data_IF_525262480965
#
_entry.id   IF_525262480965
#
_cell.length_a   1.000
_cell.length_b   1.000
_cell.length_c   1.000
_cell.angle_alpha   90.00
_cell.angle_beta   90.00
_cell.angle_gamma   90.00
#
_symmetry.space_group_name_H-M   'P 1'
#
loop_
_entity.id
_entity.type
_entity.pdbx_description
1 polymer ?
#
# COMPACT_ATOMS: atom_id res chain seq x y z
N UNK A 1 -13.94 38.06 -46.24
CA UNK A 1 -13.08 38.66 -45.30
C UNK A 1 -13.25 37.56 -43.80
N UNK A 2 -14.56 37.53 -43.57
CA UNK A 2 -14.49 36.56 -42.09
C UNK A 2 -14.07 35.43 -41.98
N UNK A 3 -13.48 34.89 -42.77
CA UNK A 3 -13.56 33.13 -42.50
C UNK A 3 -11.11 33.37 -41.78
N UNK A 4 -10.64 34.50 -42.82
CA UNK A 4 -9.19 34.87 -42.33
C UNK A 4 -9.34 35.32 -41.12
N UNK A 5 -10.14 36.03 -40.68
CA UNK A 5 -10.01 36.46 -39.15
C UNK A 5 -10.46 35.59 -38.56
N UNK A 6 -11.08 34.37 -38.52
CA UNK A 6 -11.25 33.53 -37.67
C UNK A 6 -10.52 32.35 -37.25
N UNK A 7 -9.27 31.97 -38.49
CA UNK A 7 -8.48 31.69 -38.37
C UNK A 7 -6.75 32.39 -37.67
N UNK A 8 -6.76 33.59 -38.22
CA UNK A 8 -6.03 34.28 -37.35
C UNK A 8 -6.09 34.42 -35.96
N UNK A 9 -7.38 34.68 -34.88
CA UNK A 9 -7.35 34.63 -33.72
C UNK A 9 -7.68 33.14 -33.38
N UNK A 10 -7.53 32.19 -33.64
CA UNK A 10 -7.53 30.61 -33.73
C UNK A 10 -5.90 30.45 -33.50
N UNK A 11 -5.07 30.98 -34.53
CA UNK A 11 -3.19 30.76 -34.67
C UNK A 11 -2.79 31.74 -33.56
N UNK A 12 -3.69 33.07 -33.09
CA UNK A 12 -3.09 33.78 -31.95
C UNK A 12 -3.42 33.10 -30.25
N UNK A 13 -4.52 32.09 -30.47
CA UNK A 13 -5.17 31.27 -28.93
C UNK A 13 -3.91 30.91 -29.21
N UNK A 14 -3.55 29.63 -30.08
CA UNK A 14 -2.97 29.26 -29.84
C UNK A 14 -1.47 29.10 -29.41
N UNK A 15 -0.54 30.40 -30.14
CA UNK A 15 0.87 30.21 -29.97
C UNK A 15 0.77 31.20 -28.18
N UNK A 16 -0.68 31.89 -28.01
CA UNK A 16 -0.70 32.14 -26.30
C UNK A 16 -1.09 30.83 -25.53
N UNK A 17 -1.12 29.64 -26.06
CA UNK A 17 -1.59 28.77 -24.72
C UNK A 17 -0.13 27.84 -24.96
N UNK A 18 0.24 27.90 -26.38
CA UNK A 18 1.88 27.27 -26.20
C UNK A 18 2.75 28.22 -25.33
N UNK A 19 2.94 29.36 -25.49
CA UNK A 19 4.00 30.18 -25.20
C UNK A 19 3.33 30.19 -23.62
N UNK A 20 2.45 30.15 -22.89
CA UNK A 20 2.05 30.04 -21.47
C UNK A 20 2.19 28.67 -20.64
N UNK A 21 1.96 27.50 -21.64
CA UNK A 21 2.37 25.99 -20.98
C UNK A 21 4.25 26.01 -21.28
N UNK A 22 4.93 26.46 -22.20
CA UNK A 22 5.92 26.54 -21.98
C UNK A 22 6.69 27.46 -20.95
N UNK A 23 5.67 28.97 -20.31
CA UNK A 23 6.14 29.38 -19.21
C UNK A 23 6.18 28.81 -17.68
N UNK A 24 5.10 28.30 -18.01
CA UNK A 24 5.05 27.39 -16.93
C UNK A 24 5.86 25.99 -16.41
N UNK A 25 6.18 25.56 -17.49
CA UNK A 25 7.05 24.35 -17.82
C UNK A 25 8.89 25.26 -17.35
N UNK A 26 8.60 25.73 -17.62
CA UNK A 26 10.61 26.74 -17.64
C UNK A 26 10.81 27.36 -16.76
N UNK A 27 10.02 28.22 -15.92
CA UNK A 27 9.51 29.04 -14.34
C UNK A 27 8.98 27.80 -13.74
N UNK A 28 9.61 27.33 -12.71
CA UNK A 28 9.49 26.50 -11.58
C UNK A 28 8.89 26.78 -10.48
N UNK A 29 8.05 27.56 -10.49
CA UNK A 29 7.48 28.68 -9.86
C UNK A 29 6.57 27.35 -8.89
N UNK A 30 6.54 27.36 -7.26
CA UNK A 30 6.42 26.82 -6.57
C UNK A 30 5.28 27.21 -6.33
N UNK A 31 4.03 26.29 -6.78
CA UNK A 31 2.39 26.36 -6.46
C UNK A 31 2.32 25.81 -4.52
N UNK A 32 2.58 27.64 -4.56
CA UNK A 32 2.26 27.86 -3.00
C UNK A 32 0.74 27.28 -2.53
N UNK A 33 0.19 25.89 -2.33
CA UNK A 33 -0.65 25.86 -2.46
C UNK A 33 -1.13 26.36 -0.57
N UNK A 34 -1.38 27.57 -0.45
CA UNK A 34 -2.16 27.95 1.01
C UNK A 34 -3.10 27.17 1.57
N UNK A 35 -2.73 25.50 2.17
CA UNK A 35 -3.29 24.70 2.65
C UNK A 35 -3.62 25.72 4.02
N UNK A 36 -4.60 26.16 4.53
CA UNK A 36 -4.99 26.45 6.01
C UNK A 36 -5.65 25.13 6.33
N UNK A 37 -4.74 24.38 7.20
CA UNK A 37 -4.98 23.19 8.27
C UNK A 37 -4.05 22.05 7.52
N UNK A 38 -3.35 22.56 8.06
CA UNK A 38 -2.47 20.94 8.05
C UNK A 38 -1.03 21.44 8.64
N UNK A 39 -0.62 21.13 10.21
CA UNK A 39 0.32 21.24 10.25
C UNK A 39 1.22 20.29 10.22
N UNK A 40 1.76 21.03 8.91
CA UNK A 40 2.69 19.57 8.22
C UNK A 40 4.08 19.83 9.63
N UNK A 41 3.53 18.75 10.38
CA UNK A 41 5.37 18.86 10.34
C UNK A 41 6.50 18.64 9.69
N UNK A 42 6.50 19.87 9.13
CA UNK A 42 8.11 19.92 8.21
C UNK A 42 8.85 18.87 9.06
N UNK A 43 9.04 18.03 8.96
CA UNK A 43 10.60 17.49 9.43
C UNK A 43 11.32 18.32 9.03
N UNK A 44 11.60 19.08 10.71
CA UNK A 44 13.15 20.14 10.18
C UNK A 44 14.34 18.95 9.89
N UNK A 45 14.59 19.86 8.20
CA UNK A 45 16.17 19.15 7.88
C UNK A 45 16.79 17.79 9.00
N UNK A 46 16.46 17.01 8.83
CA UNK A 46 17.51 16.20 10.07
C UNK A 46 18.85 16.76 9.38
N UNK A 47 20.15 17.57 10.57
CA UNK A 47 20.63 17.88 10.41
C UNK A 47 21.79 17.06 9.84
N UNK A 48 22.48 17.40 8.64
CA UNK A 48 22.76 16.90 7.45
C UNK A 48 24.39 17.01 8.58
N UNK A 49 25.12 15.11 8.78
CA UNK A 49 25.99 15.55 9.71
C UNK A 49 27.50 15.45 8.58
N UNK A 50 27.50 15.35 7.01
CA UNK A 50 27.92 16.22 5.59
C UNK A 50 28.74 17.71 6.14
N UNK A 51 27.79 18.39 7.19
CA UNK A 51 28.14 19.46 7.54
C UNK A 51 28.39 19.68 8.69
N UNK A 52 29.23 18.68 9.01
CA UNK A 52 30.07 18.37 11.02
C UNK A 52 31.25 17.79 11.05
N UNK A 53 31.68 16.77 9.55
CA UNK A 53 32.57 15.99 10.09
C UNK A 53 33.04 15.21 7.95
N UNK A 54 34.55 15.52 8.10
CA UNK A 54 34.63 15.12 6.74
C UNK A 54 34.80 13.35 7.12
N UNK A 55 33.48 12.68 6.72
CA UNK A 55 34.04 11.54 6.89
C UNK A 55 33.24 10.56 5.57
N UNK A 56 33.89 9.28 5.26
CA UNK A 56 33.70 8.85 4.12
C UNK A 56 33.38 7.70 4.43
N UNK A 57 32.71 6.22 4.45
CA UNK A 57 32.85 4.81 4.50
C UNK A 57 33.00 4.31 3.60
N UNK A 58 32.97 4.47 1.88
CA UNK A 58 33.07 3.96 1.11
C UNK A 58 34.85 3.78 1.64
N UNK A 59 35.76 4.56 1.72
CA UNK A 59 37.34 4.83 2.06
C UNK A 59 37.77 3.72 2.76
N UNK A 60 37.14 3.73 4.56
CA UNK A 60 37.18 3.19 5.42
C UNK A 60 36.93 1.75 5.18
N UNK A 61 35.60 1.12 4.47
CA UNK A 61 35.15 -0.12 4.59
C UNK A 61 35.88 -0.89 3.25
N UNK A 62 36.77 0.26 2.13
CA UNK A 62 37.09 -0.91 0.86
C UNK A 62 38.12 -0.21 0.85
N UNK A 63 39.35 0.57 1.27
CA UNK A 63 40.28 0.67 1.20
C UNK A 63 40.80 0.45 2.03
N UNK A 64 41.07 0.53 3.37
CA UNK A 64 40.89 0.36 4.74
C UNK A 64 40.91 -1.07 5.41
N UNK A 65 40.18 -1.31 4.93
CA UNK A 65 39.10 -2.72 5.40
C UNK A 65 38.60 -2.65 6.35
N UNK A 66 38.31 -1.34 7.18
CA UNK A 66 37.59 -1.70 8.78
C UNK A 66 36.23 -2.06 8.79
N UNK A 67 36.02 -2.17 9.97
CA UNK A 67 34.81 -3.55 10.54
C UNK A 67 33.60 -2.41 10.82
N UNK A 68 32.57 -2.60 10.30
CA UNK A 68 31.32 -1.69 10.74
C UNK A 68 31.66 -1.30 12.34
N UNK A 69 32.32 -2.59 13.23
CA UNK A 69 31.97 -2.90 14.56
C UNK A 69 33.21 -1.99 14.95
N UNK A 70 34.41 -1.59 14.49
CA UNK A 70 35.48 -0.63 15.33
C UNK A 70 35.08 0.70 15.23
N UNK A 71 34.25 1.32 14.45
CA UNK A 71 33.31 2.17 15.14
C UNK A 71 31.77 2.23 15.26
N UNK A 72 31.36 1.57 15.08
CA UNK A 72 29.82 1.59 15.54
C UNK A 72 30.02 0.47 16.76
N UNK A 73 31.00 0.64 17.78
CA UNK A 73 30.75 -0.09 18.94
C UNK A 73 30.08 -0.44 20.46
N UNK A 74 29.42 0.20 19.72
CA UNK A 74 27.64 0.34 20.36
C UNK A 74 26.85 -0.65 19.93
N UNK A 75 26.79 -0.44 18.55
CA UNK A 75 25.41 -1.33 17.85
C UNK A 75 25.54 -2.90 18.19
N UNK A 76 26.46 -3.50 18.10
CA UNK A 76 26.33 -5.17 18.97
C UNK A 76 25.49 -5.19 19.58
N UNK A 77 25.41 -4.21 20.96
CA UNK A 77 24.82 -4.20 22.36
C UNK A 77 23.65 -3.62 22.61
N UNK A 78 23.05 -2.93 21.20
CA UNK A 78 21.84 -1.63 21.70
C UNK A 78 20.60 -2.97 21.52
N UNK A 79 20.17 -2.34 22.64
CA UNK A 79 18.54 -3.27 22.72
C UNK A 79 17.38 -2.33 22.52
N UNK A 80 17.48 -0.98 21.85
CA UNK A 80 16.63 -0.25 21.19
C UNK A 80 17.03 0.41 20.01
N UNK A 81 16.03 1.37 19.56
CA UNK A 81 16.69 2.30 18.00
C UNK A 81 16.61 3.18 18.27
N UNK A 82 16.48 3.73 20.07
CA UNK A 82 16.33 5.43 20.42
C UNK A 82 18.13 5.51 21.05
N UNK A 83 18.76 4.37 20.84
CA UNK A 83 19.98 4.84 21.19
C UNK A 83 21.16 5.45 20.38
N UNK A 84 21.52 6.10 20.46
CA UNK A 84 22.56 7.26 19.35
C UNK A 84 23.90 5.87 19.20
N UNK A 85 24.32 5.34 18.00
CA UNK A 85 24.68 4.38 17.31
C UNK A 85 25.87 5.22 16.64
N UNK A 86 25.63 6.32 16.29
CA UNK A 86 26.73 7.54 15.64
C UNK A 86 28.52 7.42 16.66
N UNK A 87 29.31 6.88 15.82
CA UNK A 87 30.41 7.06 16.26
C UNK A 87 31.11 8.36 17.28
N UNK A 88 31.72 8.24 18.20
CA UNK A 88 32.51 9.29 19.29
C UNK A 88 33.82 9.82 18.35
N UNK A 89 34.61 10.82 19.09
CA UNK A 89 35.86 11.16 18.86
C UNK A 89 37.06 9.79 18.98
N UNK A 90 36.65 9.04 20.25
CA UNK A 90 36.89 7.91 20.57
C UNK A 90 36.80 6.83 19.95
N UNK A 91 36.44 6.88 18.55
CA UNK A 91 36.03 5.44 17.77
C UNK A 91 37.29 5.83 16.77
N UNK A 92 37.75 6.78 16.27
CA UNK A 92 38.40 7.74 15.42
C UNK A 92 40.18 7.61 15.98
N UNK A 93 40.03 7.64 17.19
CA UNK A 93 41.47 7.53 18.43
C UNK A 93 41.67 5.98 17.98
N UNK A 94 41.49 4.88 17.30
CA UNK A 94 41.53 3.72 17.38
C UNK A 94 43.11 3.67 16.33
N UNK A 95 42.60 4.53 15.51
CA UNK A 95 43.78 4.09 14.12
C UNK A 95 43.97 5.67 13.92
N UNK A 96 43.56 7.01 14.10
CA UNK A 96 44.12 8.20 13.71
C UNK A 96 44.52 8.79 15.03
N UNK A 97 45.77 9.56 15.31
CA UNK A 97 45.68 11.11 15.93
C UNK A 97 45.07 11.67 15.91
N UNK A 98 43.93 11.51 17.24
CA UNK A 98 43.06 12.93 17.45
C UNK A 98 43.26 14.15 17.99
N UNK A 99 44.39 13.55 19.15
CA UNK A 99 44.79 14.71 20.04
C UNK A 99 46.17 15.79 19.06
N UNK A 100 46.12 15.61 18.18
CA UNK A 100 47.25 16.26 17.15
C UNK A 100 46.57 17.67 16.75
N UNK A 101 46.92 18.46 17.57
CA UNK A 101 45.68 19.72 17.51
C UNK A 101 46.15 20.73 16.10
N UNK A 102 47.02 20.23 15.36
CA UNK A 102 48.04 21.02 13.89
C UNK A 102 46.90 20.65 12.83
N UNK A 103 46.19 19.03 12.61
CA UNK A 103 45.29 18.47 12.08
C UNK A 103 44.51 17.73 12.20
N UNK A 104 43.67 18.96 12.71
CA UNK A 104 41.59 19.07 13.16
C UNK A 104 41.31 19.30 11.55
N UNK A 105 42.01 19.70 10.56
CA UNK A 105 41.42 19.78 9.68
C UNK A 105 41.39 19.20 8.27
N UNK A 106 41.99 18.19 8.84
CA UNK A 106 41.74 16.97 8.00
C UNK A 106 40.43 15.95 8.34
N UNK A 107 39.84 16.05 9.54
CA UNK A 107 38.53 15.66 9.39
C UNK A 107 37.55 17.16 9.78
N UNK A 108 37.79 17.69 10.37
CA UNK A 108 36.84 18.92 10.64
C UNK A 108 37.08 20.14 9.82
N UNK A 109 35.69 20.71 9.09
CA UNK A 109 35.44 21.98 9.18
C UNK A 109 36.08 22.83 9.55
N UNK A 110 36.50 23.89 9.05
CA UNK A 110 37.33 25.32 10.03
C UNK A 110 36.29 25.93 10.50
N UNK A 111 36.19 25.60 11.85
CA UNK A 111 35.18 25.96 13.73
C UNK A 111 34.60 25.43 13.62
N UNK A 112 34.07 24.38 12.59
CA UNK A 112 33.10 23.15 12.96
C UNK A 112 33.49 22.08 13.96
N UNK A 113 33.18 22.29 15.28
CA UNK A 113 33.32 20.95 16.35
C UNK A 113 31.97 21.10 16.98
N UNK A 114 30.69 20.50 15.92
CA UNK A 114 29.59 20.35 16.40
C UNK A 114 29.23 18.63 16.88
N UNK A 115 28.76 18.23 17.97
CA UNK A 115 28.37 16.96 17.81
C UNK A 115 27.45 16.16 16.67
N UNK A 116 27.83 15.13 16.44
CA UNK A 116 27.09 14.33 15.20
C UNK A 116 25.51 13.65 15.65
N UNK A 117 24.55 13.96 14.80
CA UNK A 117 23.37 14.10 15.29
C UNK A 117 22.57 12.66 14.64
N UNK A 118 22.47 11.98 16.07
CA UNK A 118 21.88 10.70 15.35
C UNK A 118 20.66 11.03 14.55
N UNK A 119 20.41 9.59 13.88
CA UNK A 119 18.77 9.82 13.36
C UNK A 119 17.89 8.19 14.43
N UNK A 120 16.95 8.71 15.26
CA UNK A 120 16.51 7.85 16.16
C UNK A 120 15.11 7.84 15.22
N UNK A 121 14.79 6.60 15.32
CA UNK A 121 13.19 5.89 15.27
C UNK A 121 12.55 5.11 15.90
N UNK A 122 11.37 5.80 16.00
CA UNK A 122 10.38 5.18 16.99
C UNK A 122 9.97 4.02 16.50
N UNK A 123 10.79 2.80 17.12
CA UNK A 123 10.99 0.93 16.62
C UNK A 123 11.10 0.53 17.88
N UNK A 124 10.71 -0.23 18.27
CA UNK A 124 11.32 -1.25 19.53
C UNK A 124 12.26 -2.44 18.12
N UNK A 125 13.28 -2.44 18.09
CA UNK A 125 14.26 -2.86 17.53
C UNK A 125 15.37 -3.08 18.62
N UNK A 126 16.28 -4.00 18.27
CA UNK A 126 17.40 -4.79 19.02
C UNK A 126 18.20 -5.27 18.42
N UNK A 127 19.81 -4.54 18.02
CA UNK A 127 20.90 -4.87 17.46
C UNK A 127 21.35 -6.14 17.99
N UNK A 128 21.46 -6.47 19.37
CA UNK A 128 21.40 -7.67 20.06
C UNK A 128 21.24 -8.51 19.81
N UNK A 129 19.93 -8.13 19.37
CA UNK A 129 18.92 -9.87 19.37
C UNK A 129 19.58 -10.11 17.87
N UNK A 130 19.43 -8.91 16.84
CA UNK A 130 19.84 -9.89 15.54
C UNK A 130 21.17 -10.25 15.17
N UNK A 131 22.34 -9.38 15.82
CA UNK A 131 23.90 -9.52 15.72
C UNK A 131 24.31 -10.71 16.80
N UNK A 132 24.23 -10.81 17.93
CA UNK A 132 25.02 -11.49 18.83
C UNK A 132 23.95 -13.05 19.25
N UNK A 133 22.49 -13.02 18.77
CA UNK A 133 21.25 -14.12 18.97
C UNK A 133 21.29 -14.90 17.74
N UNK A 134 20.98 -13.86 16.24
CA UNK A 134 20.51 -14.57 15.16
C UNK A 134 21.43 -14.11 14.65
N UNK A 135 22.97 -13.81 15.16
CA UNK A 135 24.32 -14.09 14.10
C UNK A 135 24.24 -13.50 12.44
N UNK A 136 23.27 -12.16 13.03
CA UNK A 136 23.27 -11.65 11.08
C UNK A 136 24.50 -10.67 11.28
N UNK A 137 24.90 -10.23 9.78
CA UNK A 137 25.88 -9.54 9.85
C UNK A 137 25.06 -7.99 9.44
N UNK A 138 26.33 -7.03 9.77
CA UNK A 138 25.75 -5.35 9.28
C UNK A 138 25.23 -4.93 7.95
N UNK A 139 25.36 -6.05 7.60
CA UNK A 139 25.21 -6.24 5.64
C UNK A 139 23.81 -6.62 5.18
N UNK A 140 23.46 -7.39 6.02
CA UNK A 140 22.11 -8.34 6.04
C UNK A 140 21.27 -7.13 5.59
N UNK A 141 21.04 -6.14 6.57
CA UNK A 141 20.17 -4.68 6.66
C UNK A 141 20.65 -3.70 5.84
N UNK A 142 21.84 -3.10 6.34
CA UNK A 142 22.23 -1.87 5.84
C UNK A 142 23.63 -2.20 4.48
N UNK A 143 22.35 -2.52 3.74
CA UNK A 143 22.52 -2.98 2.20
C UNK A 143 23.85 -1.52 1.63
N UNK A 144 24.67 -2.39 0.76
CA UNK A 144 25.04 -1.59 -0.16
C UNK A 144 26.10 0.01 0.31
N UNK A 145 26.04 -0.32 1.92
CA UNK A 145 27.01 1.03 2.88
C UNK A 145 28.50 1.11 2.20
N UNK A 146 29.46 0.33 1.97
CA UNK A 146 30.61 0.15 1.11
C UNK A 146 30.99 1.36 -0.41
N UNK A 147 29.34 1.58 -0.50
CA UNK A 147 29.38 2.18 -1.99
C UNK A 147 29.12 3.64 -1.66
N UNK A 148 28.87 3.90 -0.66
CA UNK A 148 28.92 5.52 -0.67
C UNK A 148 29.70 5.95 0.61
N UNK A 149 29.99 7.36 0.05
CA UNK A 149 30.84 8.15 0.93
C UNK A 149 29.97 8.66 2.11
N UNK A 150 28.83 8.70 2.31
CA UNK A 150 27.67 9.68 2.99
C UNK A 150 26.47 8.39 3.24
N UNK A 151 26.22 8.41 4.46
CA UNK A 151 25.04 7.52 4.80
C UNK A 151 23.82 7.71 4.64
N UNK A 152 23.85 9.19 4.27
CA UNK A 152 22.73 9.66 3.86
C UNK A 152 22.32 10.04 2.37
N UNK A 153 23.50 9.51 1.55
CA UNK A 153 23.35 9.24 0.30
C UNK A 153 23.04 7.75 -0.16
N UNK A 154 22.79 6.53 0.55
CA UNK A 154 22.14 5.33 0.63
C UNK A 154 20.85 5.59 0.68
N UNK A 155 20.30 5.34 -0.19
CA UNK A 155 18.66 5.25 -0.37
C UNK A 155 18.00 4.38 0.57
N UNK A 156 19.18 2.91 1.11
CA UNK A 156 18.43 2.33 1.90
C UNK A 156 19.57 1.81 3.31
N UNK A 157 19.62 3.50 3.58
CA UNK A 157 20.59 3.92 4.72
C UNK A 157 19.89 3.00 5.89
N UNK A 158 18.26 3.26 5.89
CA UNK A 158 17.03 2.59 7.10
C UNK A 158 17.16 1.02 6.17
N UNK A 159 16.91 -0.10 6.74
CA UNK A 159 16.48 -1.44 6.42
C UNK A 159 15.08 -1.27 5.58
N UNK A 160 14.54 -1.40 4.85
CA UNK A 160 13.30 -1.55 4.25
C UNK A 160 12.48 -2.60 5.17
N UNK A 161 10.78 -2.67 5.25
CA UNK A 161 10.38 -3.85 5.77
C UNK A 161 10.37 -5.40 5.09
N UNK A 162 10.47 -5.29 4.14
CA UNK A 162 11.44 -6.40 3.00
C UNK A 162 12.24 -7.21 3.66
N UNK A 163 13.16 -6.24 4.14
CA UNK A 163 13.95 -7.01 4.53
C UNK A 163 13.89 -7.98 6.27
N UNK A 164 13.32 -7.40 7.10
CA UNK A 164 12.84 -7.79 8.49
C UNK A 164 11.81 -8.86 7.87
N UNK A 165 10.40 -8.70 6.40
CA UNK A 165 9.32 -10.11 6.07
C UNK A 165 10.18 -11.39 5.62
N UNK A 166 11.41 -11.42 5.24
CA UNK A 166 12.30 -12.50 4.55
C UNK A 166 12.38 -13.64 6.36
N UNK A 167 12.50 -13.02 7.32
CA UNK A 167 12.27 -13.75 8.68
C UNK A 167 11.14 -13.87 9.72
N UNK A 168 10.66 -12.32 9.44
CA UNK A 168 9.39 -11.61 10.30
C UNK A 168 8.32 -12.63 9.23
N UNK A 169 7.36 -13.70 9.58
CA UNK A 169 6.44 -13.90 8.32
C UNK A 169 5.73 -14.96 9.17
N UNK A 170 5.37 -14.35 10.97
CA UNK A 170 4.47 -15.47 11.22
C UNK A 170 5.13 -17.17 11.53
N UNK A 171 5.74 -17.27 10.85
CA UNK A 171 6.60 -18.42 10.58
C UNK A 171 8.03 -18.69 11.22
N UNK A 172 9.00 -18.23 11.15
CA UNK A 172 10.32 -18.24 11.85
C UNK A 172 9.82 -17.10 13.43
N UNK A 173 9.52 -16.07 12.59
CA UNK A 173 9.20 -15.10 13.66
C UNK A 173 7.83 -14.08 13.73
N UNK A 174 7.83 -13.58 14.67
CA UNK A 174 6.12 -12.73 14.62
C UNK A 174 6.71 -11.24 13.86
N UNK A 175 5.54 -11.23 12.80
CA UNK A 175 5.07 -9.88 12.23
C UNK A 175 3.56 -9.60 12.40
N UNK A 176 3.12 -9.26 13.92
CA UNK A 176 2.68 -8.44 14.78
C UNK A 176 3.36 -7.33 14.86
N UNK A 177 2.46 -6.63 14.37
CA UNK A 177 3.03 -5.06 13.76
C UNK A 177 3.64 -4.31 15.12
N UNK A 178 2.63 -4.81 16.45
CA UNK A 178 2.72 -3.78 18.11
C UNK A 178 4.26 -4.35 18.37
N UNK A 179 4.80 -5.39 17.94
CA UNK A 179 6.08 -5.96 18.54
C UNK A 179 7.37 -5.08 18.09
N UNK A 180 7.26 -4.31 16.92
CA UNK A 180 8.06 -3.88 16.33
C UNK A 180 7.59 -2.66 16.52
N UNK A 181 6.25 -1.80 16.05
CA UNK A 181 5.88 -0.25 15.71
C UNK A 181 5.24 0.30 17.11
N UNK A 182 5.86 1.61 17.85
CA UNK A 182 5.50 1.86 18.48
C UNK A 182 4.36 2.37 18.32
N UNK A 183 4.00 3.08 16.99
CA UNK A 183 2.84 3.22 16.91
C UNK A 183 2.63 3.30 15.22
N UNK A 184 0.95 2.61 15.05
CA UNK A 184 0.57 2.34 14.36
C UNK A 184 -0.69 3.18 13.39
N UNK A 185 -0.87 4.52 13.39
CA UNK A 185 -1.58 5.20 13.20
C UNK A 185 -1.33 5.96 11.82
N UNK A 186 -0.02 6.40 11.91
CA UNK A 186 0.90 6.98 10.74
C UNK A 186 1.87 5.59 9.84
N UNK A 187 1.58 4.58 10.23
CA UNK A 187 2.84 3.45 9.55
C UNK A 187 2.50 3.67 8.29
N UNK A 188 3.27 4.17 7.20
CA UNK A 188 3.50 4.24 5.94
C UNK A 188 4.90 4.18 5.74
N UNK A 189 5.10 3.00 4.55
CA UNK A 189 6.00 2.77 4.10
C UNK A 189 6.61 4.01 2.81
N UNK A 190 8.02 3.69 2.93
CA UNK A 190 8.60 5.09 1.66
C UNK A 190 7.85 5.03 0.27
N UNK A 191 7.82 3.96 0.31
CA UNK A 191 6.96 4.14 -1.40
C UNK A 191 5.78 4.75 -1.64
N UNK A 192 5.03 4.81 -0.31
CA UNK A 192 3.79 5.72 -0.64
C UNK A 192 3.76 7.31 -0.22
N UNK A 193 5.07 7.40 -0.22
CA UNK A 193 5.59 9.23 -0.50
C UNK A 193 5.67 9.33 -1.62
N UNK A 194 5.16 8.35 -2.92
CA UNK A 194 5.92 9.32 -3.94
C UNK A 194 4.42 10.41 -4.54
N UNK A 195 4.76 11.24 -5.42
CA UNK A 195 4.08 12.11 -5.96
C UNK A 195 2.41 11.01 -6.36
N UNK A 196 1.38 11.18 -6.26
CA UNK A 196 0.40 10.54 -7.23
C UNK A 196 0.32 8.82 -7.13
N UNK A 197 0.80 8.46 -6.10
CA UNK A 197 0.92 6.91 -5.92
C UNK A 197 -0.97 6.49 -6.05
N UNK A 198 -1.92 6.98 -5.67
CA UNK A 198 -2.79 6.45 -5.64
C UNK A 198 -3.49 6.51 -7.19
N UNK A 199 -2.62 6.96 -8.55
CA UNK A 199 -3.23 6.90 -9.90
C UNK A 199 -1.75 6.31 -10.43
N UNK A 200 -0.67 6.34 -9.71
CA UNK A 200 0.33 5.42 -10.32
C UNK A 200 0.49 4.11 -9.94
N UNK A 201 0.19 3.94 -8.58
CA UNK A 201 0.45 2.68 -7.99
C UNK A 201 0.66 1.74 -9.61
N UNK A 202 -0.84 1.34 -9.76
CA UNK A 202 -0.67 0.42 -11.08
C UNK A 202 0.15 0.16 -12.04
N UNK A 203 0.89 1.25 -12.56
CA UNK A 203 2.08 1.18 -12.80
C UNK A 203 3.53 1.42 -11.97
N UNK A 204 3.47 1.42 -11.06
CA UNK A 204 4.91 1.15 -10.33
C UNK A 204 4.95 0.08 -9.28
N UNK A 205 3.73 -0.63 -9.25
CA UNK A 205 3.32 -2.03 -8.81
C UNK A 205 2.86 -3.03 -9.47
N UNK A 206 3.23 -3.28 -10.95
CA UNK A 206 3.03 -4.40 -11.82
C UNK A 206 2.50 -5.59 -11.08
N UNK A 207 1.77 -6.27 -11.25
CA UNK A 207 0.94 -7.35 -10.72
C UNK A 207 2.34 -8.87 -10.67
N UNK A 208 2.78 -8.21 -12.15
CA UNK A 208 3.64 -9.27 -12.55
C UNK A 208 5.42 -9.39 -11.62
N UNK A 209 5.66 -8.49 -11.00
CA UNK A 209 6.43 -8.00 -10.39
C UNK A 209 6.68 -8.37 -9.09
N UNK A 210 7.47 -9.37 -8.31
CA UNK A 210 7.71 -10.23 -7.58
C UNK A 210 7.74 -9.26 -6.47
N UNK A 211 8.11 -7.81 -6.71
CA UNK A 211 8.02 -6.69 -5.46
C UNK A 211 6.48 -5.81 -4.85
N UNK A 212 5.66 -6.78 -5.72
CA UNK A 212 3.90 -6.52 -4.81
C UNK A 212 4.18 -7.24 -3.40
N UNK A 213 4.39 -6.30 -2.56
CA UNK A 213 4.85 -6.47 -0.98
C UNK A 213 3.69 -5.89 0.15
N UNK A 214 1.95 -5.62 -1.13
CA UNK A 214 1.08 -4.91 -0.59
C UNK A 214 0.46 -5.62 0.48
N UNK A 215 0.24 -6.66 0.38
CA UNK A 215 0.29 -7.94 1.38
C UNK A 215 0.38 -8.14 2.63
N UNK A 216 2.48 -7.57 2.44
CA UNK A 216 2.85 -7.40 4.02
C UNK A 216 1.91 -6.54 4.89
N UNK A 217 1.14 -5.54 4.62
CA UNK A 217 1.03 -4.29 5.50
C UNK A 217 -0.80 -4.17 4.91
N UNK A 218 -1.51 -5.01 4.17
CA UNK A 218 -2.91 -4.89 3.82
C UNK A 218 -3.69 -5.89 3.53
N UNK A 219 -4.73 -6.31 3.81
CA UNK A 219 -5.45 -7.08 3.17
C UNK A 219 -5.67 -7.22 1.82
N UNK A 220 -6.24 -8.78 1.78
CA UNK A 220 -6.96 -8.68 -0.07
C UNK A 220 -8.07 -7.45 0.19
N UNK A 221 -8.74 -7.33 1.26
CA UNK A 221 -10.02 -6.67 0.88
C UNK A 221 -9.66 -5.04 0.83
N UNK A 222 -8.24 -5.16 1.12
CA UNK A 222 -8.04 -3.70 0.61
C UNK A 222 -7.78 -2.40 -0.49
N UNK A 223 -7.63 -3.48 -1.87
CA UNK A 223 -7.72 -3.33 -3.18
C UNK A 223 -9.09 -2.74 -3.15
N UNK A 224 -10.08 -4.07 -3.05
CA UNK A 224 -11.34 -3.39 -3.61
C UNK A 224 -12.00 -2.58 -2.58
N UNK A 225 -11.41 -1.54 -1.99
CA UNK A 225 -11.87 -0.24 -1.67
C UNK A 225 -11.78 0.53 -2.53
N UNK A 226 -10.83 0.70 -3.35
CA UNK A 226 -10.84 1.38 -4.72
C UNK A 226 -11.81 0.58 -6.15
N UNK A 227 -11.23 -0.58 -6.01
CA UNK A 227 -11.43 -1.13 -7.34
C UNK A 227 -12.84 -1.60 -7.54
N UNK A 228 -14.04 -1.77 -6.17
CA UNK A 228 -15.10 -2.39 -6.30
C UNK A 228 -15.86 -1.84 -6.81
N UNK A 229 -16.70 -1.73 -7.94
CA UNK A 229 -18.17 -1.53 -8.77
C UNK A 229 -19.15 -0.90 -8.07
N UNK A 230 -18.75 -0.71 -6.80
CA UNK A 230 -20.12 -0.14 -5.33
C UNK A 230 -19.23 1.38 -5.34
N UNK A 231 -20.21 2.16 -5.75
CA UNK A 231 -20.04 3.85 -4.81
C UNK A 231 -19.87 3.82 -3.48
N UNK A 232 -18.86 3.81 -2.92
CA UNK A 232 -18.60 3.85 -1.64
C UNK A 232 -19.61 5.11 -1.20
N UNK A 233 -20.57 5.03 0.08
CA UNK A 233 -20.90 5.78 0.47
C UNK A 233 -20.29 6.11 1.89
N UNK A 234 -19.74 7.50 2.22
CA UNK A 234 -19.10 7.85 3.55
C UNK A 234 -18.81 9.15 3.65
N UNK A 235 -18.91 9.45 4.43
CA UNK A 235 -18.85 11.14 4.99
C UNK A 235 -17.24 11.65 4.97
N UNK A 236 -16.70 11.67 4.10
CA UNK A 236 -15.12 11.79 3.89
C UNK A 236 -14.97 12.79 3.43
N UNK A 237 -15.13 14.33 4.25
CA UNK A 237 -14.74 15.58 3.34
C UNK A 237 -12.92 15.63 3.29
N UNK A 238 -12.76 16.95 2.38
CA UNK A 238 -11.42 17.21 2.18
C UNK A 238 -10.43 17.26 3.49
N UNK A 239 -11.16 18.04 5.03
CA UNK A 239 -11.22 17.87 6.18
C UNK A 239 -11.02 16.98 7.02
N UNK A 240 -11.84 15.72 6.77
CA UNK A 240 -12.15 14.79 7.44
C UNK A 240 -11.73 12.91 6.52
N UNK A 241 -10.84 13.52 5.50
CA UNK A 241 -10.40 12.02 4.85
C UNK A 241 -9.99 10.93 6.32
N UNK A 242 -10.93 10.52 6.86
CA UNK A 242 -10.48 8.52 7.13
C UNK A 242 -10.08 8.07 5.87
N UNK A 243 -8.92 7.53 5.63
CA UNK A 243 -8.70 6.94 4.99
C UNK A 243 -8.86 4.91 5.36
N UNK A 244 -9.51 4.88 4.35
CA UNK A 244 -10.04 3.03 4.92
C UNK A 244 -9.05 2.27 4.88
N UNK A 245 -8.14 2.36 4.88
CA UNK A 245 -6.90 1.80 5.05
C UNK A 245 -6.41 0.65 5.86
N UNK A 246 -7.28 -0.24 6.02
CA UNK A 246 -6.88 -1.34 7.45
C UNK A 246 -5.62 -2.36 6.79
N UNK A 247 -4.58 -2.88 7.60
CA UNK A 247 -3.58 -3.16 7.77
C UNK A 247 -3.59 -4.66 7.57
N UNK A 248 -4.56 -5.11 8.43
CA UNK A 248 -4.78 -6.64 8.62
C UNK A 248 -5.99 -7.40 9.43
N UNK A 249 -6.91 -7.11 8.71
CA UNK A 249 -8.09 -8.19 9.79
C UNK A 249 -8.09 -8.67 11.33
N UNK A 250 -6.96 -9.22 11.57
CA UNK A 250 -6.91 -9.55 12.46
C UNK A 250 -6.14 -8.36 13.66
N UNK A 251 -5.25 -7.02 13.62
CA UNK A 251 -5.04 -6.12 13.39
C UNK A 251 -5.51 -5.12 14.95
N UNK A 252 -5.59 -5.56 16.04
CA UNK A 252 -6.24 -4.63 17.50
C UNK A 252 -5.79 -3.36 17.39
N UNK A 253 -5.96 -2.23 17.03
CA UNK A 253 -5.39 -0.51 17.17
C UNK A 253 -5.96 -0.63 19.02
N UNK A 254 -5.23 0.21 19.62
CA UNK A 254 -5.09 0.55 20.60
C UNK A 254 -5.18 1.79 20.90
N UNK A 255 -4.96 2.52 19.99
CA UNK A 255 -4.57 3.74 19.43
C UNK A 255 -5.27 5.26 19.06
N UNK A 256 -6.73 4.38 18.26
CA UNK A 256 -7.58 5.04 17.83
C UNK A 256 -9.29 4.79 17.98
N UNK A 257 -9.84 5.19 19.11
CA UNK A 257 -11.41 4.69 19.08
C UNK A 257 -12.58 5.09 17.74
N UNK A 258 -12.19 5.96 16.84
CA UNK A 258 -12.77 6.30 15.41
C UNK A 258 -12.02 6.13 14.47
N UNK A 259 -12.71 4.28 13.85
CA UNK A 259 -12.64 4.17 12.76
C UNK A 259 -14.16 4.15 12.01
N UNK A 260 -13.91 4.97 10.74
CA UNK A 260 -15.12 4.34 9.58
C UNK A 260 -15.04 2.70 9.71
N UNK A 261 -15.71 2.56 10.16
CA UNK A 261 -16.18 1.05 9.61
C UNK A 261 -17.27 0.81 8.50
N UNK A 262 -16.20 0.40 7.01
CA UNK A 262 -16.94 0.29 5.77
C UNK A 262 -18.00 -1.32 6.17
N UNK A 263 -18.81 -1.19 6.99
CA UNK A 263 -20.24 -1.87 6.99
C UNK A 263 -20.47 -2.30 5.34
N UNK A 264 -20.05 -3.38 4.75
CA UNK A 264 -20.83 -3.90 3.47
C UNK A 264 -21.83 -4.90 3.94
N UNK A 265 -23.27 -4.95 3.44
CA UNK A 265 -23.92 -6.17 3.92
C UNK A 265 -23.52 -7.26 2.99
N UNK A 266 -23.07 -7.48 1.99
CA UNK A 266 -22.05 -8.74 1.61
C UNK A 266 -20.94 -8.53 1.66
N UNK A 267 -20.15 -9.82 1.74
CA UNK A 267 -18.49 -9.65 1.26
C UNK A 267 -17.95 -8.98 -0.19
N UNK A 268 -17.21 -8.28 -0.39
CA UNK A 268 -16.59 -7.66 -1.65
C UNK A 268 -16.45 -8.68 -2.85
N UNK A 269 -16.46 -9.91 -2.70
CA UNK A 269 -16.63 -10.90 -3.79
C UNK A 269 -17.75 -11.35 -3.98
N UNK A 270 -19.04 -10.88 -3.24
CA UNK A 270 -20.54 -11.57 -3.73
C UNK A 270 -21.12 -11.54 -4.94
N UNK A 271 -20.24 -10.57 -5.71
CA UNK A 271 -20.85 -10.88 -6.98
C UNK A 271 -20.81 -12.18 -7.80
N UNK A 272 -19.14 -12.84 -6.99
CA UNK A 272 -18.97 -14.32 -7.40
C UNK A 272 -19.79 -15.30 -6.40
N UNK A 273 -19.99 -14.96 -5.23
CA UNK A 273 -20.11 -16.19 -3.86
C UNK A 273 -21.80 -15.84 -4.41
N UNK A 274 -22.67 -14.86 -4.64
CA UNK A 274 -23.93 -15.29 -4.40
C UNK A 274 -24.91 -15.89 -4.90
N UNK A 275 -24.16 -16.41 -5.85
CA UNK A 275 -25.23 -18.00 -6.63
C UNK A 275 -25.00 -19.15 -6.21
N UNK A 276 -23.78 -18.94 -5.04
CA UNK A 276 -24.13 -20.46 -4.42
C UNK A 276 -24.73 -20.09 -3.11
N UNK A 277 -24.28 -18.93 -2.80
CA UNK A 277 -25.06 -18.59 -1.14
C UNK A 277 -26.29 -18.77 -1.81
N UNK A 278 -27.22 -18.22 -2.70
CA UNK A 278 -28.90 -18.31 -3.71
C UNK A 278 -29.36 -19.65 -3.56
N UNK A 279 -28.22 -20.66 -3.72
CA UNK A 279 -28.24 -22.09 -3.89
C UNK A 279 -28.65 -22.64 -2.71
N UNK A 280 -27.62 -22.77 -1.74
CA UNK A 280 -28.22 -22.80 -0.52
C UNK A 280 -29.09 -22.07 0.62
N UNK A 281 -29.41 -21.83 0.01
CA UNK A 281 -30.79 -20.92 0.67
C UNK A 281 -30.07 -20.21 2.28
N UNK A 282 -28.53 -19.76 1.91
CA UNK A 282 -27.59 -19.41 3.64
C UNK A 282 -28.31 -18.39 3.93
N UNK A 283 -29.37 -17.16 2.79
CA UNK A 283 -29.38 -15.63 3.43
C UNK A 283 -30.95 -15.61 2.67
N UNK A 284 -32.00 -15.20 3.70
CA UNK A 284 -33.21 -14.44 3.20
C UNK A 284 -33.08 -13.14 2.19
N UNK A 285 -32.80 -13.44 1.20
CA UNK A 285 -32.18 -12.50 0.14
C UNK A 285 -33.59 -11.26 -0.20
N UNK A 286 -34.76 -11.91 0.05
CA UNK A 286 -36.22 -11.42 0.11
C UNK A 286 -36.37 -10.47 1.32
N UNK A 287 -35.31 -10.49 2.02
CA UNK A 287 -35.93 -9.66 3.52
C UNK A 287 -35.19 -8.04 3.07
N UNK A 288 -34.03 -8.00 2.16
CA UNK A 288 -33.99 -6.78 1.87
C UNK A 288 -33.83 -6.06 0.40
N UNK A 289 -34.09 -7.39 -0.37
CA UNK A 289 -33.89 -7.02 -1.70
C UNK A 289 -35.28 -7.44 -2.51
N UNK A 290 -35.73 -7.11 -3.19
CA UNK A 290 -37.19 -7.50 -4.74
C UNK A 290 -36.21 -8.51 -5.54
N UNK A 291 -36.97 -9.93 -5.62
CA UNK A 291 -35.47 -10.98 -5.98
C UNK A 291 -36.23 -10.76 -7.29
N UNK A 292 -37.29 -10.46 -8.00
CA UNK A 292 -37.97 -10.40 -9.30
C UNK A 292 -37.30 -9.13 -9.91
N UNK A 293 -37.04 -7.85 -9.95
CA UNK A 293 -36.65 -6.89 -10.04
C UNK A 293 -35.21 -6.84 -9.95
N UNK A 294 -34.56 -7.27 -8.66
CA UNK A 294 -32.85 -6.81 -8.65
C UNK A 294 -32.25 -8.31 -9.76
N UNK A 295 -32.43 -9.70 -9.03
CA UNK A 295 -31.77 -10.52 -9.98
C UNK A 295 -32.25 -10.50 -11.44
N UNK A 296 -33.34 -10.21 -11.90
CA UNK A 296 -34.10 -10.23 -13.45
C UNK A 296 -33.17 -9.39 -14.50
N UNK A 297 -32.77 -7.96 -13.48
CA UNK A 297 -32.40 -6.80 -13.68
C UNK A 297 -31.05 -6.80 -14.57
N UNK A 298 -29.79 -7.77 -14.15
CA UNK A 298 -28.65 -8.22 -14.04
C UNK A 298 -28.70 -9.42 -15.12
N UNK A 299 -29.39 -10.45 -14.56
CA UNK A 299 -29.45 -11.70 -15.40
C UNK A 299 -29.75 -11.55 -16.95
N UNK A 300 -30.64 -10.68 -17.10
CA UNK A 300 -31.46 -10.27 -18.40
C UNK A 300 -30.40 -9.97 -19.02
N UNK A 301 -28.93 -9.06 -18.90
CA UNK A 301 -28.10 -8.54 -19.27
C UNK A 301 -26.61 -9.25 -19.66
N UNK A 302 -27.28 -10.69 -19.43
CA UNK A 302 -26.19 -11.87 -19.12
C UNK A 302 -24.58 -11.46 -18.23
N UNK A 303 -25.05 -10.46 -17.35
CA UNK A 303 -24.30 -9.82 -16.24
C UNK A 303 -22.26 -9.59 -16.69
N UNK A 304 -21.63 -10.34 -15.64
CA UNK A 304 -20.68 -9.96 -16.40
C UNK A 304 -19.80 -11.16 -16.88
N UNK A 305 -20.87 -12.46 -16.94
CA UNK A 305 -20.47 -13.55 -17.82
C UNK A 305 -20.67 -14.35 -18.70
N UNK A 306 -19.44 -15.10 -19.50
CA UNK A 306 -19.55 -14.95 -20.96
C UNK A 306 -20.52 -16.23 -21.38
N UNK A 307 -20.79 -16.94 -20.46
CA UNK A 307 -21.32 -18.27 -20.82
C UNK A 307 -23.05 -18.53 -20.65
N UNK A 308 -23.83 -17.36 -20.33
CA UNK A 308 -25.04 -17.53 -19.93
C UNK A 308 -25.21 -17.76 -18.66
N UNK A 309 -26.86 -18.08 -18.20
CA UNK A 309 -27.20 -18.49 -16.80
C UNK A 309 -28.32 -19.53 -16.67
N UNK A 310 -28.18 -20.12 -18.02
CA UNK A 310 -29.11 -21.23 -17.90
C UNK A 310 -29.00 -22.57 -17.12
N UNK A 311 -29.33 -23.31 -16.32
CA UNK A 311 -29.32 -24.08 -15.85
C UNK A 311 -28.58 -25.15 -16.61
N UNK A 312 -27.82 -26.41 -16.25
CA UNK A 312 -28.15 -27.31 -17.22
C UNK A 312 -29.25 -28.47 -16.82
N UNK A 313 -29.68 -28.19 -16.17
CA UNK A 313 -31.31 -29.18 -15.92
C UNK A 313 -32.10 -28.75 -17.38
N UNK A 314 -32.03 -27.61 -17.92
CA UNK A 314 -32.59 -27.59 -19.37
C UNK A 314 -31.70 -27.88 -20.52
N UNK A 315 -30.82 -28.29 -20.64
CA UNK A 315 -30.78 -28.91 -21.49
C UNK A 315 -30.67 -30.28 -21.48
N UNK A 316 -31.35 -31.32 -20.51
CA UNK A 316 -30.95 -32.30 -20.40
C UNK A 316 -32.80 -33.21 -21.55
N UNK A 317 -32.29 -34.55 -21.71
CA UNK A 317 -33.31 -35.11 -22.82
C UNK A 317 -34.40 -34.93 -21.85
N UNK A 318 -36.05 -35.00 -22.37
CA UNK A 318 -37.45 -34.60 -21.47
C UNK A 318 -37.19 -33.71 -20.34
N UNK A 319 -36.42 -32.59 -20.20
CA UNK A 319 -36.67 -31.73 -19.22
C UNK A 319 -38.30 -31.24 -19.43
N UNK A 320 -38.59 -30.68 -20.68
CA UNK A 320 -40.02 -30.39 -21.20
C UNK A 320 -40.46 -31.48 -21.98
N UNK A 321 -42.21 -31.64 -21.73
CA UNK A 321 -42.74 -32.92 -21.91
C UNK A 321 -43.92 -31.85 -23.02
N UNK A 322 -44.35 -32.46 -23.95
CA UNK A 322 -45.20 -31.73 -24.83
C UNK A 322 -47.00 -32.14 -24.68
N UNK A 323 -47.68 -31.84 -24.58
CA UNK A 323 -49.06 -32.75 -24.49
C UNK A 323 -49.63 -33.12 -23.18
N UNK A 324 -50.94 -32.92 -23.46
CA UNK A 324 -52.06 -32.90 -21.90
C UNK A 324 -51.99 -34.30 -21.44
N UNK A 325 -51.48 -34.57 -20.15
CA UNK A 325 -51.59 -36.03 -19.50
C UNK A 325 -50.07 -36.55 -19.56
N UNK A 326 -48.68 -35.69 -19.97
CA UNK A 326 -47.41 -35.70 -20.19
C UNK A 326 -46.74 -35.64 -18.82
N UNK A 327 -47.31 -35.36 -17.95
CA UNK A 327 -47.10 -34.80 -16.59
C UNK A 327 -46.10 -33.78 -16.58
N UNK A 328 -45.50 -33.04 -17.41
CA UNK A 328 -44.75 -32.04 -17.71
C UNK A 328 -43.46 -31.94 -17.71
N UNK A 329 -42.65 -33.39 -17.71
CA UNK A 329 -41.24 -33.47 -17.81
C UNK A 329 -40.66 -33.96 -16.75
N UNK A 330 -38.77 -33.68 -16.77
CA UNK A 330 -38.43 -33.41 -15.63
C UNK A 330 -38.68 -31.96 -14.80
N UNK A 331 -39.02 -31.09 -15.74
CA UNK A 331 -38.99 -29.41 -15.33
C UNK A 331 -40.54 -29.69 -14.53
N UNK A 332 -41.66 -30.41 -14.71
CA UNK A 332 -42.65 -30.17 -13.82
C UNK A 332 -42.38 -30.82 -12.35
N UNK A 333 -41.49 -32.05 -12.76
CA UNK A 333 -41.16 -32.93 -11.19
C UNK A 333 -40.19 -32.02 -10.40
N UNK A 334 -38.99 -31.50 -11.37
CA UNK A 334 -37.99 -30.72 -10.39
C UNK A 334 -38.92 -29.20 -9.36
N UNK A 335 -40.01 -28.81 -10.34
CA UNK A 335 -40.44 -27.49 -9.95
C UNK A 335 -41.28 -28.11 -8.74
N UNK A 336 -41.95 -28.89 -8.88
CA UNK A 336 -42.19 -29.31 -7.52
C UNK A 336 -41.84 -29.91 -5.98
N UNK A 337 -40.39 -29.83 -6.58
CA UNK A 337 -39.82 -30.04 -5.60
C UNK A 337 -38.89 -29.31 -4.74
N UNK A 338 -38.84 -28.05 -5.63
CA UNK A 338 -38.09 -26.83 -5.02
C UNK A 338 -38.62 -25.48 -5.78
N UNK A 339 -39.33 -25.05 -5.87
CA UNK A 339 -40.26 -23.95 -6.65
C UNK A 339 -39.17 -22.74 -6.51
N UNK A 340 -38.67 -22.62 -5.22
CA UNK A 340 -37.81 -21.63 -4.76
C UNK A 340 -36.65 -21.17 -5.40
N UNK A 341 -36.17 -22.29 -5.93
CA UNK A 341 -34.68 -22.77 -6.45
C UNK A 341 -34.77 -21.82 -8.09
N UNK A 342 -36.68 -22.01 -8.90
CA UNK A 342 -36.66 -21.95 -9.81
C UNK A 342 -37.40 -20.40 -9.72
N UNK A 343 -37.67 -19.61 -8.47
CA UNK A 343 -38.13 -18.64 -8.41
C UNK A 343 -37.14 -17.66 -8.83
N UNK A 344 -35.75 -17.59 -8.89
CA UNK A 344 -34.73 -16.87 -9.78
C UNK A 344 -34.97 -16.38 -11.24
N UNK A 345 -35.40 -17.33 -11.67
CA UNK A 345 -35.11 -17.20 -13.31
C UNK A 345 -36.63 -17.22 -13.76
N UNK A 346 -37.51 -17.69 -13.00
CA UNK A 346 -39.02 -17.78 -13.62
C UNK A 346 -39.91 -17.04 -12.37
N UNK A 347 -40.91 -16.18 -13.04
CA UNK A 347 -41.99 -16.11 -12.03
C UNK A 347 -42.88 -17.05 -11.89
N UNK A 348 -44.37 -16.82 -10.39
CA UNK A 348 -45.21 -17.88 -9.77
C UNK A 348 -45.84 -18.43 -11.02
N UNK A 349 -46.10 -17.48 -11.89
CA UNK A 349 -47.27 -18.06 -13.60
C UNK A 349 -46.56 -18.86 -14.52
N UNK A 350 -45.02 -18.93 -14.18
CA UNK A 350 -44.41 -19.73 -15.30
C UNK A 350 -43.65 -19.19 -16.37
N UNK A 351 -43.67 -17.62 -15.92
CA UNK A 351 -43.39 -16.63 -17.48
C UNK A 351 -41.91 -16.50 -16.55
N UNK A 352 -41.07 -16.99 -18.15
CA UNK A 352 -39.46 -16.70 -18.26
C UNK A 352 -39.15 -15.19 -18.57
N UNK A 353 -39.01 -15.24 -17.09
CA UNK A 353 -38.59 -13.28 -17.34
C UNK A 353 -37.25 -12.95 -17.89
N UNK A 354 -35.99 -14.03 -17.46
CA UNK A 354 -34.73 -14.21 -17.95
C UNK A 354 -34.12 -15.43 -18.72
N UNK A 355 -35.11 -16.51 -18.92
CA UNK A 355 -34.80 -17.30 -19.71
C UNK A 355 -34.83 -17.41 -21.43
#
# INVERSE_FOLDING_TARGET
MRIMKFYTLLITCLTFFVTITAYNFYSGGTVTSKSIFTKHVIAKDNPDNRTIIKFNHSKHLKDAGVQCTDCHTKAPNSVNALESLVPVKAACANCHDVENKNECSLCHFEGVFKKLVPTLKELHFSHKKHVKDSKMQCLDCHRNMPEYKYSSDNPQKYPEMEICAKCHNDVEATMSCEKCHTNLTNLKPMNHLQSNFLNEHKWVFEASNEKNNCMMCHSDNFCQVCHSAGKYNGSNTKKDFYAPYWTKNSGTRIDRAELQKLNTVHTLNYLYTHGIEALHKSYECKTCHDPVEFCSACHKTGGNLVTGFMPKSHLVPNFKTFGVGTGGGLHAELARKDIESCQACHDVNGGDQIC
#
